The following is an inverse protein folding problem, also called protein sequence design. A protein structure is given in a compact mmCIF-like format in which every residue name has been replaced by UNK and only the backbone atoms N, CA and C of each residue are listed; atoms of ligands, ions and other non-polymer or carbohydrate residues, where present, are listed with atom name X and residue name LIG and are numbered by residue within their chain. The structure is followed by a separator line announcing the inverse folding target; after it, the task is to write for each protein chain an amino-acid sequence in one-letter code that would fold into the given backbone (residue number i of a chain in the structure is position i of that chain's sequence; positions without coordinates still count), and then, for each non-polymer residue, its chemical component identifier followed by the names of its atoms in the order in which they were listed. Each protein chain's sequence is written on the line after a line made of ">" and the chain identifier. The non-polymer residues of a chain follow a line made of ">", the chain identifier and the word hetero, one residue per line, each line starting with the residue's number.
data_IF_554524852060
#
_entry.id   IF_554524852060
#
_cell.length_a   1.000
_cell.length_b   1.000
_cell.length_c   1.000
_cell.angle_alpha   90.00
_cell.angle_beta   90.00
_cell.angle_gamma   90.00
#
_symmetry.space_group_name_H-M   'P 1'
#
loop_
_entity.id
_entity.type
_entity.pdbx_description
1 polymer ?
#
# COMPACT_ATOMS: atom_id res chain seq x y z
N UNK A 1 41.60 -11.32 -3.96
CA UNK A 1 41.04 -12.16 -2.70
C UNK A 1 39.60 -12.78 -2.60
N UNK A 2 39.81 -14.00 -3.33
CA UNK A 2 38.51 -15.25 -3.29
C UNK A 2 37.76 -14.72 -2.33
N UNK A 3 36.32 -14.31 -2.43
CA UNK A 3 35.31 -14.83 -1.29
C UNK A 3 34.85 -15.76 -1.28
N UNK A 4 34.95 -16.74 -0.55
CA UNK A 4 34.41 -18.04 -0.65
C UNK A 4 32.80 -18.14 -0.70
N UNK A 5 32.30 -18.32 -1.62
CA UNK A 5 30.54 -17.89 -1.75
C UNK A 5 30.31 -19.76 -1.03
N UNK A 6 30.79 -20.62 -0.72
CA UNK A 6 30.45 -21.77 -0.05
C UNK A 6 29.93 -21.68 1.12
N UNK A 7 29.90 -20.22 1.95
CA UNK A 7 29.45 -20.51 3.33
C UNK A 7 28.27 -20.33 3.51
N UNK A 8 27.63 -21.68 3.92
CA UNK A 8 25.98 -22.09 4.21
C UNK A 8 25.67 -20.69 5.18
N UNK A 9 24.80 -20.51 5.03
CA UNK A 9 24.01 -19.22 6.26
C UNK A 9 24.17 -19.68 7.59
N UNK A 10 24.49 -19.46 8.99
CA UNK A 10 24.78 -19.67 10.12
C UNK A 10 23.16 -19.68 10.14
N UNK A 11 22.41 -20.89 10.59
CA UNK A 11 21.26 -20.50 11.56
C UNK A 11 21.59 -20.95 13.12
N UNK A 12 21.33 -19.82 13.57
CA UNK A 12 20.83 -19.63 15.10
C UNK A 12 19.62 -19.81 15.63
N UNK A 13 19.16 -20.65 16.93
CA UNK A 13 18.03 -20.57 17.82
C UNK A 13 17.92 -19.32 18.87
N UNK A 14 16.97 -18.91 18.56
CA UNK A 14 17.08 -17.60 19.46
C UNK A 14 15.97 -17.94 20.59
N UNK A 15 16.01 -17.80 21.75
CA UNK A 15 15.07 -17.53 22.61
C UNK A 15 15.14 -16.42 23.26
N UNK A 16 14.23 -15.81 22.27
CA UNK A 16 14.08 -14.28 22.80
C UNK A 16 13.38 -13.86 23.54
N UNK A 17 13.01 -13.47 24.97
CA UNK A 17 12.13 -12.99 26.00
C UNK A 17 12.32 -11.60 25.99
N UNK A 18 10.80 -10.86 25.65
CA UNK A 18 10.20 -9.58 25.26
C UNK A 18 10.97 -9.06 26.72
N UNK A 19 11.68 -7.92 26.74
CA UNK A 19 11.69 -6.37 27.31
C UNK A 19 10.05 -6.56 27.89
N UNK A 20 9.86 -5.61 29.08
CA UNK A 20 8.82 -4.82 29.23
C UNK A 20 7.95 -3.62 28.49
N UNK A 21 9.04 -2.83 27.92
CA UNK A 21 8.41 -2.00 26.88
C UNK A 21 8.42 -2.36 25.79
N UNK A 22 9.18 -3.50 25.07
CA UNK A 22 8.39 -4.27 23.77
C UNK A 22 7.26 -4.97 24.01
N UNK A 23 7.01 -5.47 25.26
CA UNK A 23 6.00 -6.26 25.16
C UNK A 23 4.17 -5.28 25.38
N UNK A 24 4.51 -4.14 25.90
CA UNK A 24 3.87 -3.03 26.08
C UNK A 24 3.39 -3.07 24.60
N UNK A 25 4.80 -2.27 23.60
CA UNK A 25 4.67 -2.08 22.29
C UNK A 25 3.62 -3.25 21.78
N UNK A 26 3.82 -4.32 21.55
CA UNK A 26 3.07 -5.73 20.99
C UNK A 26 1.75 -5.27 21.58
N UNK A 27 1.33 -5.62 22.86
CA UNK A 27 0.23 -5.66 23.76
C UNK A 27 -0.58 -4.79 22.63
N UNK A 28 -0.29 -3.27 22.70
CA UNK A 28 -0.76 -2.48 21.96
C UNK A 28 -1.36 -2.52 20.62
N UNK A 29 -0.48 -2.74 19.93
CA UNK A 29 -0.58 -3.62 18.57
C UNK A 29 -1.97 -4.06 17.86
N UNK A 30 -2.99 -3.85 17.39
CA UNK A 30 -4.28 -4.76 16.84
C UNK A 30 -3.46 -5.84 15.17
N UNK A 31 -4.29 -6.58 15.13
CA UNK A 31 -3.76 -7.50 13.82
C UNK A 31 -5.32 -6.98 13.63
N UNK A 32 -5.45 -5.74 12.14
CA UNK A 32 -6.94 -5.65 11.64
C UNK A 32 -7.04 -6.39 10.61
N UNK A 33 -6.06 -7.15 9.95
CA UNK A 33 -6.21 -8.05 8.67
C UNK A 33 -7.43 -9.12 8.81
N UNK A 34 -8.21 -8.84 8.06
CA UNK A 34 -9.58 -10.04 7.59
C UNK A 34 -9.31 -10.99 6.56
N UNK A 35 -7.99 -10.88 5.27
CA UNK A 35 -8.74 -11.35 4.24
C UNK A 35 -6.81 -12.19 3.65
N UNK A 36 -7.08 -13.20 3.22
CA UNK A 36 -5.98 -14.07 3.17
C UNK A 36 -5.98 -14.12 1.39
N UNK A 37 -5.21 -13.72 0.75
CA UNK A 37 -4.68 -13.81 -0.55
C UNK A 37 -4.89 -15.39 -0.93
N UNK A 38 -5.72 -15.64 -2.15
CA UNK A 38 -6.17 -16.93 -2.78
C UNK A 38 -4.65 -17.88 -2.90
N UNK A 39 -3.87 -17.67 -3.44
CA UNK A 39 -2.53 -18.72 -3.22
C UNK A 39 -2.15 -18.94 -1.72
N UNK A 40 -2.41 -18.42 -0.60
CA UNK A 40 -2.19 -18.83 0.52
C UNK A 40 -3.43 -19.37 1.48
N UNK A 41 -4.27 -19.46 0.52
CA UNK A 41 -5.57 -20.15 0.88
C UNK A 41 -5.34 -21.31 0.76
N UNK A 42 -4.84 -22.17 0.24
CA UNK A 42 -4.48 -23.64 -0.29
C UNK A 42 -3.67 -24.11 0.81
N UNK A 43 -2.62 -23.57 1.60
CA UNK A 43 -1.42 -24.15 2.09
C UNK A 43 -2.16 -24.18 3.29
N UNK A 44 -1.96 -25.85 3.52
CA UNK A 44 -1.92 -26.29 4.51
C UNK A 44 -1.01 -27.10 5.02
N UNK A 45 -1.35 -28.08 6.58
CA UNK A 45 -0.51 -28.24 7.27
C UNK A 45 -1.18 -29.68 7.96
N UNK A 46 0.23 -30.63 7.56
CA UNK A 46 -0.25 -32.12 8.43
C UNK A 46 0.96 -32.15 9.53
N UNK A 47 0.06 -32.40 10.55
CA UNK A 47 0.43 -32.77 11.96
C UNK A 47 1.25 -34.14 11.87
N UNK A 48 2.67 -34.01 12.39
CA UNK A 48 3.37 -35.07 12.16
C UNK A 48 3.52 -36.36 13.40
N UNK A 49 2.44 -35.50 14.29
CA UNK A 49 2.32 -36.75 15.70
C UNK A 49 0.83 -37.13 15.57
N UNK A 50 0.18 -36.61 15.12
CA UNK A 50 -1.68 -36.99 15.36
C UNK A 50 -2.19 -37.18 13.79
N UNK A 51 -1.75 -36.56 12.61
CA UNK A 51 -1.87 -36.48 11.68
C UNK A 51 -3.13 -35.82 10.49
N UNK A 52 -3.15 -34.77 11.85
CA UNK A 52 -4.41 -34.06 11.31
C UNK A 52 -4.16 -32.92 10.00
N UNK A 53 -4.77 -32.79 9.47
CA UNK A 53 -4.20 -31.49 8.30
C UNK A 53 -5.53 -30.66 9.00
N UNK A 54 -4.61 -28.94 9.07
CA UNK A 54 -4.98 -27.75 9.21
C UNK A 54 -4.97 -26.64 8.22
N UNK A 55 -5.36 -25.57 8.56
CA UNK A 55 -5.00 -24.48 8.04
C UNK A 55 -3.98 -23.89 9.10
N UNK A 56 -2.87 -23.16 8.39
CA UNK A 56 -2.09 -22.03 9.35
C UNK A 56 -2.98 -20.82 10.08
N UNK A 57 -2.51 -21.06 11.29
CA UNK A 57 -3.31 -19.52 11.85
C UNK A 57 -2.84 -18.11 11.35
N UNK A 58 -3.32 -17.69 9.73
CA UNK A 58 -2.55 -16.80 9.43
C UNK A 58 -2.27 -14.93 9.72
N UNK A 59 -3.88 -15.03 10.94
CA UNK A 59 -4.05 -13.69 11.41
C UNK A 59 -3.50 -13.30 13.04
N UNK A 60 -2.96 -14.64 13.42
CA UNK A 60 -2.64 -14.69 15.10
C UNK A 60 -1.44 -13.70 14.96
N UNK A 61 -1.52 -12.99 15.93
CA UNK A 61 -0.86 -12.37 16.48
C UNK A 61 0.64 -13.29 17.42
N UNK A 62 1.70 -12.76 16.74
CA UNK A 62 2.58 -13.67 17.37
C UNK A 62 3.39 -12.40 17.90
N UNK A 63 4.16 -13.36 19.43
CA UNK A 63 5.69 -11.98 20.35
C UNK A 63 6.21 -11.60 19.31
N UNK A 64 6.98 -12.23 18.52
CA UNK A 64 7.95 -12.25 17.55
C UNK A 64 7.72 -11.25 16.26
N UNK A 65 8.05 -10.32 15.78
CA UNK A 65 7.84 -9.45 14.44
C UNK A 65 8.51 -9.91 13.43
N UNK A 66 7.52 -10.53 12.29
CA UNK A 66 8.24 -11.08 11.37
C UNK A 66 9.37 -10.25 9.89
N UNK A 67 9.18 -8.93 10.75
CA UNK A 67 10.07 -8.15 10.22
C UNK A 67 12.40 -9.03 10.38
N UNK A 68 12.42 -8.57 9.24
CA UNK A 68 14.36 -9.05 9.04
C UNK A 68 15.23 -8.00 10.19
N UNK A 69 15.63 -8.71 11.51
CA UNK A 69 16.41 -7.80 12.30
C UNK A 69 17.91 -7.46 11.83
N UNK A 70 18.13 -6.38 12.39
CA UNK A 70 19.93 -5.88 12.21
C UNK A 70 20.60 -6.13 13.24
N UNK A 71 21.48 -6.58 12.95
CA UNK A 71 22.39 -6.96 14.10
C UNK A 71 23.15 -5.77 14.72
N UNK A 72 22.79 -6.47 16.68
CA UNK A 72 23.17 -5.43 17.60
C UNK A 72 24.46 -4.75 17.22
N UNK A 73 25.51 -4.24 16.60
CA UNK A 73 27.14 -3.93 16.69
C UNK A 73 26.46 -2.56 15.94
N UNK A 74 25.45 -1.94 15.56
CA UNK A 74 24.75 -0.44 15.57
C UNK A 74 25.06 0.11 17.15
N UNK A 75 26.51 0.22 17.72
CA UNK A 75 26.53 1.35 18.99
C UNK A 75 27.38 2.71 18.07
N UNK A 76 26.36 3.60 17.75
CA UNK A 76 26.11 4.48 18.11
C UNK A 76 27.42 5.49 17.07
N UNK A 77 28.39 5.33 16.74
CA UNK A 77 29.09 5.73 15.65
C UNK A 77 29.79 5.34 14.37
N UNK A 78 29.02 4.47 13.80
CA UNK A 78 29.61 3.57 12.57
C UNK A 78 28.51 3.49 11.94
N UNK A 79 27.78 4.00 10.99
CA UNK A 79 26.68 3.43 10.27
C UNK A 79 26.56 2.05 10.01
N UNK A 80 26.25 1.18 9.97
CA UNK A 80 26.08 -0.35 9.51
C UNK A 80 25.88 0.34 7.60
N UNK A 81 26.85 -0.57 7.16
CA UNK A 81 26.82 -0.25 5.49
C UNK A 81 26.84 -1.64 5.06
N UNK A 82 26.43 -2.83 5.70
CA UNK A 82 26.34 -4.04 5.13
C UNK A 82 25.22 -5.05 4.91
N UNK A 83 25.13 -5.89 4.39
CA UNK A 83 24.14 -6.76 3.56
C UNK A 83 23.08 -7.48 4.89
N UNK A 84 23.94 -7.73 5.72
CA UNK A 84 23.43 -8.81 6.42
C UNK A 84 22.43 -8.60 7.71
N UNK A 85 21.60 -9.02 7.22
CA UNK A 85 20.32 -9.18 7.75
C UNK A 85 19.83 -10.70 8.64
N UNK A 86 19.21 -10.66 9.88
CA UNK A 86 19.10 -11.69 10.60
C UNK A 86 17.21 -12.00 9.84
N UNK A 87 17.05 -13.01 8.95
CA UNK A 87 15.78 -13.07 8.62
C UNK A 87 15.24 -14.44 9.24
N UNK A 88 14.27 -14.33 9.99
CA UNK A 88 13.24 -15.66 10.30
C UNK A 88 13.02 -16.33 9.03
N UNK A 89 13.63 -17.90 9.52
CA UNK A 89 13.63 -18.98 8.82
C UNK A 89 11.78 -20.08 9.05
N UNK A 90 11.02 -19.59 10.42
CA UNK A 90 10.34 -20.64 10.19
C UNK A 90 9.37 -20.05 11.59
N UNK A 91 8.67 -20.43 11.56
CA UNK A 91 7.81 -20.22 12.47
C UNK A 91 7.02 -21.40 13.35
N UNK A 92 6.87 -21.15 14.90
CA UNK A 92 5.62 -22.74 15.42
C UNK A 92 4.16 -21.81 15.30
N UNK A 93 3.69 -23.08 14.32
CA UNK A 93 1.94 -23.57 14.61
C UNK A 93 1.94 -24.33 15.56
N UNK A 94 0.56 -24.12 16.07
CA UNK A 94 0.21 -25.24 17.34
C UNK A 94 -1.44 -26.07 16.43
N UNK A 95 -0.93 -27.59 16.73
CA UNK A 95 -1.61 -28.14 15.43
C UNK A 95 -2.96 -28.10 16.47
N UNK A 96 -4.32 -28.02 16.21
CA UNK A 96 -5.88 -27.77 16.47
C UNK A 96 -6.05 -28.67 17.59
N UNK A 97 -5.99 -30.31 16.96
CA UNK A 97 -6.39 -31.17 17.96
C UNK A 97 -4.95 -31.85 19.02
N UNK A 98 -4.02 -31.86 18.91
CA UNK A 98 -2.97 -32.66 19.76
C UNK A 98 -2.40 -31.42 20.72
N UNK A 99 -2.29 -30.26 20.24
CA UNK A 99 -1.67 -29.16 20.51
C UNK A 99 0.21 -29.24 20.66
N UNK A 100 0.40 -30.27 19.53
CA UNK A 100 2.16 -30.23 19.27
C UNK A 100 1.86 -29.12 18.25
N UNK A 101 3.54 -28.18 18.67
CA UNK A 101 3.98 -27.02 17.79
C UNK A 101 4.44 -27.46 16.37
N UNK A 102 4.29 -27.24 15.40
CA UNK A 102 4.76 -27.56 14.31
C UNK A 102 5.44 -26.51 13.48
N UNK A 103 6.57 -26.63 13.15
CA UNK A 103 7.73 -25.47 12.17
C UNK A 103 6.97 -25.33 10.54
N UNK A 104 6.46 -23.96 9.99
CA UNK A 104 6.28 -23.44 8.88
C UNK A 104 7.47 -23.19 8.87
N UNK A 105 7.72 -23.32 7.84
CA UNK A 105 8.90 -22.21 6.76
C UNK A 105 8.04 -20.78 6.44
N UNK A 106 9.13 -20.01 6.49
CA UNK A 106 8.88 -18.97 5.79
C UNK A 106 9.49 -18.65 4.40
N UNK A 107 8.81 -18.08 3.40
CA UNK A 107 9.70 -18.22 1.96
C UNK A 107 10.49 -16.90 2.35
N UNK A 108 11.33 -16.68 1.55
CA UNK A 108 12.78 -16.31 1.25
C UNK A 108 12.81 -15.65 0.03
N UNK A 109 13.15 -14.36 -0.14
CA UNK A 109 13.80 -14.24 -2.14
C UNK A 109 15.27 -13.13 -0.95
N UNK A 110 15.85 -13.02 -2.37
CA UNK A 110 16.82 -12.19 -2.35
C UNK A 110 16.72 -10.41 -2.79
N UNK A 111 17.04 -9.54 -1.92
CA UNK A 111 16.69 -8.66 -2.76
C UNK A 111 17.57 -7.84 -3.56
N UNK A 112 17.00 -7.71 -4.85
CA UNK A 112 18.05 -7.35 -5.97
C UNK A 112 17.68 -6.00 -6.57
N UNK A 113 16.25 -5.07 -6.19
CA UNK A 113 15.83 -3.89 -6.76
C UNK A 113 15.30 -3.20 -5.60
N UNK A 114 15.10 -1.98 -6.10
CA UNK A 114 13.85 -1.00 -4.68
C UNK A 114 13.31 -0.39 -5.75
N UNK A 115 12.23 0.38 -5.28
CA UNK A 115 11.13 1.70 -5.46
C UNK A 115 10.41 2.16 -4.57
N UNK A 116 9.82 2.99 -5.36
CA UNK A 116 8.81 4.11 -4.59
C UNK A 116 7.76 4.10 -5.01
N UNK A 117 6.61 3.86 -3.96
CA UNK A 117 5.45 4.05 -4.21
C UNK A 117 4.60 5.30 -3.41
N UNK A 118 3.97 6.15 -4.00
CA UNK A 118 3.64 7.61 -3.38
C UNK A 118 1.59 7.43 -3.77
N UNK A 119 1.23 7.43 -2.65
CA UNK A 119 -0.19 6.83 -2.26
C UNK A 119 -0.87 8.50 -1.87
N UNK A 120 -2.18 8.45 -2.24
CA UNK A 120 -3.63 9.10 -1.64
C UNK A 120 -4.47 8.66 -1.66
N UNK A 121 -5.46 9.39 -1.14
CA UNK A 121 -6.57 8.99 -0.81
C UNK A 121 -7.94 10.21 -1.30
N UNK A 122 -9.31 9.36 -1.74
CA UNK A 122 -10.19 10.18 -2.46
C UNK A 122 -11.47 9.50 -1.58
N UNK A 123 -12.80 10.36 -0.59
CA UNK A 123 -13.62 9.77 -0.42
C UNK A 123 -15.19 10.38 -1.25
N UNK A 124 -15.88 9.83 -1.33
CA UNK A 124 -17.35 10.09 -2.02
C UNK A 124 -18.36 9.93 -0.63
N UNK A 125 -19.52 10.48 -1.14
CA UNK A 125 -21.01 9.78 -0.33
C UNK A 125 -22.27 10.35 -1.61
N UNK A 126 -22.41 9.88 -1.61
CA UNK A 126 -24.24 9.56 -2.29
C UNK A 126 -25.01 9.10 -1.59
N UNK A 127 -26.20 10.00 -1.33
CA UNK A 127 -27.60 8.90 -0.88
C UNK A 127 -27.64 7.57 0.46
N UNK A 128 -26.31 7.99 1.28
CA UNK A 128 -25.99 7.74 2.41
C UNK A 128 -25.06 6.25 2.22
N UNK A 129 -24.60 5.95 0.83
CA UNK A 129 -23.37 5.16 0.48
C UNK A 129 -22.25 6.25 0.19
N UNK A 130 -21.05 5.80 1.20
CA UNK A 130 -19.93 5.87 1.28
C UNK A 130 -18.73 5.36 0.49
N UNK A 131 -17.93 5.81 -0.54
CA UNK A 131 -16.47 5.12 -0.59
C UNK A 131 -15.08 5.60 -0.11
N UNK A 132 -14.15 4.58 0.18
CA UNK A 132 -12.99 5.32 0.45
C UNK A 132 -11.84 4.63 -0.69
N UNK A 133 -11.43 6.12 -1.31
CA UNK A 133 -10.72 5.20 -2.28
C UNK A 133 -8.94 5.44 -1.60
N UNK A 134 -8.36 4.72 -2.08
CA UNK A 134 -6.78 4.59 -2.03
C UNK A 134 -5.96 4.23 -3.30
N UNK A 135 -5.03 5.17 -3.15
CA UNK A 135 -4.14 4.87 -4.62
C UNK A 135 -3.03 4.66 -4.03
N UNK A 136 -1.70 3.52 -4.61
CA UNK A 136 -0.44 3.66 -4.84
C UNK A 136 0.06 3.66 -6.24
N UNK A 137 0.63 4.72 -6.71
CA UNK A 137 1.44 5.06 -8.35
C UNK A 137 2.89 4.77 -7.61
N UNK A 138 3.23 4.06 -8.31
CA UNK A 138 5.05 4.28 -8.35
C UNK A 138 6.21 3.32 -9.06
N UNK A 139 7.39 3.23 -9.09
CA UNK A 139 8.06 2.53 -10.29
C UNK A 139 9.32 2.23 -9.79
N UNK A 140 10.34 1.36 -10.25
CA UNK A 140 11.77 1.13 -9.94
C UNK A 140 12.64 2.23 -9.79
N UNK A 141 13.46 2.26 -8.33
CA UNK A 141 14.01 3.91 -8.33
C UNK A 141 14.89 3.93 -9.73
N UNK A 142 15.29 3.76 -10.74
CA UNK A 142 15.98 3.64 -11.41
C UNK A 142 14.83 4.76 -12.71
N UNK A 143 13.89 4.60 -12.60
CA UNK A 143 13.02 4.98 -13.85
C UNK A 143 12.29 6.50 -13.01
N UNK A 144 12.20 6.65 -11.67
CA UNK A 144 11.44 7.59 -10.79
C UNK A 144 12.22 8.88 -11.25
N UNK A 145 13.34 9.39 -11.99
CA UNK A 145 13.69 10.89 -12.29
C UNK A 145 13.14 11.04 -13.69
N UNK A 146 13.04 10.13 -14.77
CA UNK A 146 12.42 10.49 -15.55
C UNK A 146 10.82 10.61 -15.80
N UNK A 147 9.74 9.90 -15.13
CA UNK A 147 8.74 10.13 -14.23
C UNK A 147 8.71 11.19 -13.73
N UNK A 148 9.79 11.70 -13.04
CA UNK A 148 9.56 13.24 -11.95
C UNK A 148 9.71 14.09 -13.23
N UNK A 149 10.59 14.13 -13.81
CA UNK A 149 10.77 14.95 -15.32
C UNK A 149 9.18 14.97 -15.93
N UNK A 150 8.69 14.05 -16.38
CA UNK A 150 7.73 13.86 -17.40
C UNK A 150 6.81 14.76 -16.61
N UNK A 151 6.05 14.56 -15.18
CA UNK A 151 5.31 15.26 -14.49
C UNK A 151 5.16 16.58 -14.65
N UNK A 152 7.02 17.42 -14.13
CA UNK A 152 6.97 18.57 -14.30
C UNK A 152 6.68 19.09 -15.97
N UNK A 153 7.15 18.57 -16.44
CA UNK A 153 6.48 18.73 -18.59
C UNK A 153 5.05 18.86 -18.43
N UNK A 154 4.61 18.27 -18.03
CA UNK A 154 3.22 17.86 -17.84
C UNK A 154 2.61 19.34 -17.25
N UNK A 155 2.97 19.65 -16.14
CA UNK A 155 2.90 20.86 -15.63
C UNK A 155 2.92 22.16 -16.09
N UNK A 156 4.41 21.85 -16.70
CA UNK A 156 4.76 23.18 -17.20
C UNK A 156 3.98 23.43 -18.88
N UNK A 157 3.39 22.62 -18.74
CA UNK A 157 2.71 22.28 -20.22
C UNK A 157 1.02 23.46 -19.86
N UNK A 158 0.56 23.11 -18.85
CA UNK A 158 -0.67 23.58 -18.22
C UNK A 158 -0.55 24.93 -17.93
N UNK A 159 0.85 25.26 -17.75
CA UNK A 159 1.18 26.64 -16.87
C UNK A 159 2.89 27.51 -17.74
N UNK A 160 2.87 27.78 -18.37
CA UNK A 160 4.10 27.88 -18.85
C UNK A 160 4.98 29.02 -18.26
N UNK A 161 4.03 29.84 -17.67
CA UNK A 161 4.48 31.21 -17.24
C UNK A 161 4.48 30.79 -15.81
N UNK A 162 4.75 29.69 -14.89
CA UNK A 162 4.88 29.52 -13.63
C UNK A 162 5.76 28.30 -13.19
N UNK A 163 6.40 27.96 -12.53
CA UNK A 163 7.06 27.08 -12.11
C UNK A 163 6.91 25.92 -11.53
N UNK A 164 6.55 24.63 -12.52
CA UNK A 164 6.20 23.48 -11.80
C UNK A 164 6.46 23.31 -10.32
N UNK A 165 7.99 23.64 -10.12
CA UNK A 165 8.05 23.13 -8.57
C UNK A 165 6.66 24.46 -7.61
N UNK A 166 6.91 25.34 -7.95
CA UNK A 166 6.02 26.29 -7.60
C UNK A 166 4.72 26.13 -7.21
N UNK A 167 3.64 25.12 -7.36
CA UNK A 167 2.70 24.33 -7.64
C UNK A 167 2.24 23.62 -7.37
N UNK A 168 1.20 22.41 -7.11
CA UNK A 168 1.23 21.16 -6.60
C UNK A 168 0.14 20.70 -7.44
N UNK A 169 -0.33 19.49 -8.18
CA UNK A 169 -1.57 19.31 -8.90
C UNK A 169 -2.16 18.82 -7.60
N UNK A 170 -3.56 19.12 -7.69
CA UNK A 170 -4.69 18.62 -6.46
C UNK A 170 -6.41 18.81 -7.27
N UNK A 171 -6.31 17.47 -7.67
CA UNK A 171 -7.70 17.68 -9.07
C UNK A 171 -9.03 17.58 -8.30
N UNK A 172 -9.31 18.18 -6.54
CA UNK A 172 -9.96 18.65 -6.02
C UNK A 172 -10.67 19.93 -6.58
N UNK A 173 -9.02 20.84 -6.44
CA UNK A 173 -8.89 22.27 -6.70
C UNK A 173 -9.21 22.88 -8.25
N UNK A 174 -8.36 21.54 -9.21
CA UNK A 174 -8.60 21.42 -10.47
C UNK A 174 -9.89 21.21 -11.18
N UNK A 175 -10.22 20.48 -11.17
CA UNK A 175 -11.54 20.02 -11.54
C UNK A 175 -12.73 20.75 -10.83
N UNK A 176 -12.89 20.80 -9.79
CA UNK A 176 -14.44 22.01 -9.23
C UNK A 176 -14.21 23.48 -9.64
N UNK A 177 -14.56 24.09 -10.84
CA UNK A 177 -14.79 24.88 -11.33
C UNK A 177 -15.12 26.74 -10.23
N UNK A 178 -15.52 25.94 -8.85
CA UNK A 178 -15.43 26.70 -7.72
C UNK A 178 -14.46 26.84 -7.20
N UNK A 179 -13.55 25.89 -6.96
CA UNK A 179 -12.31 25.86 -6.48
C UNK A 179 -11.45 26.59 -7.32
N UNK A 180 -11.15 26.53 -8.67
CA UNK A 180 -10.53 26.54 -9.25
C UNK A 180 -10.57 27.94 -9.72
N UNK A 181 -11.80 28.99 -10.08
CA UNK A 181 -12.29 30.48 -9.98
C UNK A 181 -11.65 31.20 -8.50
N UNK A 182 -10.91 30.42 -7.67
CA UNK A 182 -10.45 31.35 -6.12
C UNK A 182 -9.19 30.71 -6.01
N UNK A 183 -8.43 30.02 -6.38
CA UNK A 183 -7.31 29.11 -6.88
C UNK A 183 -6.31 30.68 -7.00
N UNK A 184 -5.28 30.50 -6.40
CA UNK A 184 -4.22 31.41 -6.83
C UNK A 184 -3.20 31.22 -7.79
N UNK A 185 -3.31 30.09 -8.49
CA UNK A 185 -2.47 29.54 -9.75
C UNK A 185 -3.71 28.92 -10.67
N UNK A 186 -4.69 28.47 -10.45
CA UNK A 186 -5.70 28.23 -11.62
C UNK A 186 -6.92 28.74 -11.65
N UNK A 187 -7.34 30.42 -11.29
CA UNK A 187 -8.12 30.91 -11.53
C UNK A 187 -8.12 31.40 -12.93
N UNK A 188 -7.24 31.19 -13.58
CA UNK A 188 -7.54 31.81 -15.26
C UNK A 188 -7.48 30.39 -16.04
N UNK A 189 -7.45 29.05 -15.86
CA UNK A 189 -7.98 27.87 -16.30
C UNK A 189 -9.75 27.63 -16.43
N UNK A 190 -9.29 27.24 -17.74
CA UNK A 190 -11.42 26.99 -17.74
C UNK A 190 -11.56 25.49 -18.14
N UNK A 191 -12.29 24.87 -18.56
CA UNK A 191 -12.61 23.52 -18.53
C UNK A 191 -11.88 22.64 -19.50
N UNK A 192 -11.83 23.55 -20.45
CA UNK A 192 -11.40 22.68 -21.77
C UNK A 192 -9.96 22.92 -21.77
N UNK A 193 -8.85 23.43 -20.53
CA UNK A 193 -7.75 23.63 -20.19
C UNK A 193 -7.52 22.33 -19.29
N UNK A 194 -8.06 22.19 -18.28
CA UNK A 194 -8.51 21.11 -17.58
C UNK A 194 -8.70 19.64 -18.09
N UNK A 195 -9.45 19.60 -18.58
CA UNK A 195 -9.50 18.08 -19.70
C UNK A 195 -8.34 17.99 -20.46
N UNK A 196 -7.82 19.31 -21.22
CA UNK A 196 -6.92 18.82 -21.68
C UNK A 196 -6.01 18.56 -21.17
N UNK A 197 -5.51 18.64 -19.70
CA UNK A 197 -4.54 18.02 -18.44
C UNK A 197 -4.70 17.10 -18.12
N UNK A 198 -6.11 16.68 -17.72
CA UNK A 198 -6.45 15.41 -17.60
C UNK A 198 -5.85 14.29 -18.92
N UNK A 199 -6.34 14.66 -20.14
CA UNK A 199 -6.12 13.88 -20.99
C UNK A 199 -4.46 13.47 -21.26
N UNK A 200 -3.60 14.07 -21.02
CA UNK A 200 -2.19 14.23 -21.08
C UNK A 200 -1.53 13.35 -19.88
N UNK A 201 -2.48 14.05 -18.88
CA UNK A 201 -1.80 13.02 -17.78
C UNK A 201 -2.38 11.55 -17.50
N UNK A 202 -3.64 10.89 -18.12
CA UNK A 202 -3.50 9.66 -18.60
C UNK A 202 -3.08 9.37 -19.55
N UNK A 203 -2.52 9.54 -20.86
CA UNK A 203 -1.73 9.36 -21.31
C UNK A 203 -0.41 9.24 -20.47
N UNK A 204 0.40 9.89 -20.00
CA UNK A 204 1.70 10.06 -18.91
C UNK A 204 1.46 8.61 -18.32
N UNK A 205 0.09 8.25 -17.83
CA UNK A 205 0.23 7.37 -16.65
C UNK A 205 0.38 5.87 -17.42
N UNK A 206 -0.59 5.72 -18.65
CA UNK A 206 -0.94 5.17 -19.75
C UNK A 206 0.99 4.27 -20.13
N UNK A 207 1.47 5.43 -20.46
CA UNK A 207 2.79 5.10 -21.53
C UNK A 207 3.95 5.23 -20.19
N UNK A 208 3.34 5.42 -19.40
CA UNK A 208 4.90 4.99 -18.20
C UNK A 208 4.54 3.71 -17.32
N UNK A 209 5.99 2.72 -17.30
CA UNK A 209 6.08 2.02 -16.91
C UNK A 209 5.70 1.89 -14.73
N UNK A 210 4.73 2.23 -15.03
CA UNK A 210 4.47 2.81 -13.65
C UNK A 210 3.73 1.48 -12.80
N UNK A 211 3.82 0.99 -11.38
CA UNK A 211 2.66 0.13 -10.79
C UNK A 211 1.75 1.13 -10.38
N UNK A 212 0.89 0.99 -10.55
CA UNK A 212 -0.74 1.33 -10.00
C UNK A 212 -1.48 0.51 -9.89
N UNK A 213 -1.57 0.89 -8.02
CA UNK A 213 -2.70 0.24 -7.68
C UNK A 213 -3.65 1.21 -6.95
N UNK A 214 -4.70 0.62 -6.72
CA UNK A 214 -6.35 1.05 -6.67
C UNK A 214 -6.37 0.34 -5.51
N UNK A 215 -7.37 0.88 -4.62
CA UNK A 215 -8.54 0.19 -3.55
C UNK A 215 -9.26 1.06 -3.63
N UNK A 216 -11.02 0.35 -3.54
CA UNK A 216 -11.90 1.33 -3.35
C UNK A 216 -12.80 0.54 -2.44
N UNK A 217 -13.46 0.62 -1.20
CA UNK A 217 -14.32 0.50 -0.34
C UNK A 217 -15.30 0.78 -0.12
N UNK A 218 -16.91 0.50 -0.68
CA UNK A 218 -18.03 0.79 -0.04
C UNK A 218 -18.85 0.52 0.66
N UNK A 219 -19.43 1.39 1.60
CA UNK A 219 -19.93 1.64 2.72
C UNK A 219 -21.76 1.98 2.47
N UNK A 220 -22.90 1.04 2.83
CA UNK A 220 -24.14 1.96 2.53
C UNK A 220 -24.29 2.39 4.08
N UNK A 221 -25.87 3.25 4.41
CA UNK A 221 -26.64 3.22 5.58
C UNK A 221 -27.51 2.16 5.62
N UNK A 222 -26.93 1.24 5.87
CA UNK A 222 -27.85 0.47 6.74
C UNK A 222 -28.10 -1.35 6.68
N UNK A 223 -26.69 -1.45 6.41
CA UNK A 223 -26.48 -2.91 6.57
C UNK A 223 -24.77 -3.80 6.38
N UNK A 224 -24.70 -5.04 6.96
CA UNK A 224 -23.42 -4.99 8.13
C UNK A 224 -22.35 -5.91 7.56
N UNK A 225 -21.36 -5.35 6.85
CA UNK A 225 -20.24 -6.19 7.04
C UNK A 225 -18.86 -6.03 7.94
N UNK A 226 -19.76 -5.96 9.18
CA UNK A 226 -18.81 -5.86 10.42
C UNK A 226 -17.97 -4.58 10.53
N UNK A 227 -17.74 -4.02 9.61
CA UNK A 227 -16.58 -2.38 9.65
C UNK A 227 -18.03 -1.45 10.01
N UNK A 228 -18.29 -1.46 10.96
CA UNK A 228 -19.86 -0.08 10.94
C UNK A 228 -18.84 1.25 11.40
N UNK A 229 -17.84 1.53 11.82
CA UNK A 229 -16.66 2.59 11.95
C UNK A 229 -15.98 2.90 10.47
N UNK A 230 -16.20 4.31 9.90
CA UNK A 230 -15.63 4.86 9.08
C UNK A 230 -14.35 4.34 8.65
N UNK A 231 -13.47 5.01 10.07
CA UNK A 231 -11.99 4.59 10.38
C UNK A 231 -11.83 2.89 10.02
N UNK A 232 -12.31 2.35 10.58
CA UNK A 232 -12.07 0.57 10.39
C UNK A 232 -12.06 0.56 8.68
N UNK A 233 -12.72 0.90 8.12
CA UNK A 233 -13.07 0.82 6.69
C UNK A 233 -11.57 2.03 6.01
N UNK A 234 -11.36 2.91 6.67
CA UNK A 234 -9.97 3.17 6.02
C UNK A 234 -8.56 2.76 6.18
N UNK A 235 -8.73 2.34 7.42
CA UNK A 235 -7.74 1.46 7.94
C UNK A 235 -7.46 -0.59 7.21
N UNK A 236 -9.06 -0.59 6.69
CA UNK A 236 -8.48 -1.62 6.38
C UNK A 236 -8.32 -1.85 4.59
N UNK A 237 -8.61 -0.36 3.69
CA UNK A 237 -7.88 -0.01 2.39
C UNK A 237 -6.88 0.08 2.27
N UNK A 238 -6.65 1.07 3.54
CA UNK A 238 -4.72 1.21 4.11
C UNK A 238 -3.87 -0.08 3.59
N UNK A 239 -4.50 -1.08 4.82
CA UNK A 239 -3.79 -1.92 4.69
C UNK A 239 -3.50 -2.48 3.65
N UNK A 240 -4.49 -3.40 3.23
CA UNK A 240 -4.98 -4.13 2.11
C UNK A 240 -4.42 -4.03 0.71
N UNK A 241 -4.12 -2.41 0.62
CA UNK A 241 -3.53 -1.98 -0.49
C UNK A 241 -1.61 -1.91 -0.28
N UNK A 242 -1.46 -1.40 0.71
CA UNK A 242 0.20 -1.91 1.52
C UNK A 242 0.38 -3.19 0.98
N UNK A 243 -0.27 -3.82 2.04
CA UNK A 243 -0.02 -5.50 1.52
C UNK A 243 0.06 -5.86 0.53
N UNK A 244 -0.53 -6.09 -0.58
CA UNK A 244 -1.02 -6.60 -1.90
C UNK A 244 0.26 -6.04 -2.73
N UNK A 245 0.86 -4.64 -2.17
CA UNK A 245 1.85 -3.82 -2.93
C UNK A 245 3.37 -4.52 -2.41
N UNK A 246 3.37 -4.70 -1.14
CA UNK A 246 4.60 -5.86 -0.63
C UNK A 246 4.46 -7.16 -1.53
N UNK A 247 3.53 -7.52 -1.52
CA UNK A 247 3.61 -9.01 -2.05
C UNK A 247 4.01 -9.25 -3.60
N UNK A 248 3.23 -8.47 -4.41
CA UNK A 248 3.84 -8.23 -5.49
C UNK A 248 5.37 -7.89 -6.18
N UNK A 249 5.78 -6.88 -5.22
CA UNK A 249 6.90 -6.27 -5.32
C UNK A 249 7.91 -7.57 -4.61
N UNK A 250 7.55 -7.61 -3.80
CA UNK A 250 8.65 -8.66 -3.20
C UNK A 250 8.47 -10.17 -3.91
N UNK A 251 7.38 -10.32 -4.17
CA UNK A 251 7.49 -11.84 -5.65
C UNK A 251 8.38 -11.47 -6.35
N UNK A 252 8.80 -10.06 -7.22
CA UNK A 252 9.70 -9.67 -8.02
C UNK A 252 11.34 -9.19 -7.23
N UNK A 253 11.50 -9.78 -5.94
CA UNK A 253 12.65 -9.23 -5.32
C UNK A 253 12.44 -7.98 -4.73
N UNK A 254 11.78 -7.21 -5.13
CA UNK A 254 11.83 -5.90 -4.61
C UNK A 254 11.65 -5.22 -3.54
N UNK A 255 12.14 -4.63 -3.23
CA UNK A 255 11.89 -3.62 -1.93
C UNK A 255 11.07 -2.02 -2.38
N UNK A 256 10.04 -1.85 -1.97
CA UNK A 256 9.35 -1.12 -1.87
C UNK A 256 9.45 0.07 -0.69
N UNK A 257 9.42 1.00 -1.24
CA UNK A 257 9.54 2.13 -0.41
C UNK A 257 8.06 2.98 -0.18
N UNK A 258 7.48 3.03 0.59
CA UNK A 258 5.99 4.02 0.14
C UNK A 258 5.83 5.24 1.19
N UNK A 259 5.55 6.08 0.46
CA UNK A 259 5.26 7.77 1.04
C UNK A 259 3.59 8.06 0.49
N UNK A 260 3.03 8.67 1.61
CA UNK A 260 1.46 9.19 1.78
C UNK A 260 1.46 10.44 2.25
N UNK A 261 0.33 11.31 1.48
CA UNK A 261 0.19 12.39 1.95
C UNK A 261 -0.08 12.61 3.26
N UNK A 262 0.85 13.25 4.16
CA UNK A 262 -0.02 13.62 5.67
C UNK A 262 -1.20 14.23 5.60
N UNK A 263 -2.02 13.82 6.46
CA UNK A 263 -3.36 14.58 6.52
C UNK A 263 -2.99 15.89 7.41
N UNK A 264 -2.10 15.80 8.40
CA UNK A 264 -2.08 17.22 9.27
C UNK A 264 -0.39 17.92 8.41
N UNK A 265 -0.79 19.36 8.01
CA UNK A 265 -0.13 20.41 8.00
C UNK A 265 1.31 20.38 9.12
N UNK A 266 2.34 19.93 8.87
CA UNK A 266 3.64 20.10 9.83
C UNK A 266 4.72 20.61 9.09
N UNK A 267 5.56 21.30 9.38
CA UNK A 267 6.70 21.93 9.15
C UNK A 267 7.87 20.36 9.27
N UNK A 268 7.48 19.59 10.06
CA UNK A 268 8.55 18.22 9.91
C UNK A 268 8.68 17.51 9.08
N UNK A 269 9.42 17.06 7.94
CA UNK A 269 9.63 16.22 6.69
C UNK A 269 8.73 14.75 7.04
N UNK A 270 8.52 14.35 8.27
CA UNK A 270 8.11 13.33 8.10
C UNK A 270 6.89 13.01 9.43
N UNK A 271 5.55 12.62 8.99
CA UNK A 271 4.39 12.91 10.03
C UNK A 271 4.21 11.50 10.56
N UNK A 272 4.15 11.65 12.15
CA UNK A 272 3.60 10.32 12.46
C UNK A 272 2.06 10.13 12.23
N UNK A 273 1.42 9.38 11.71
CA UNK A 273 -0.07 8.85 11.89
C UNK A 273 -0.35 7.85 12.18
N UNK A 274 -0.39 8.17 14.07
CA UNK A 274 -0.50 6.91 14.97
C UNK A 274 -1.39 5.33 14.41
N UNK A 275 -2.34 5.70 14.11
CA UNK A 275 -3.20 4.66 13.42
C UNK A 275 -2.39 4.10 12.20
N UNK A 276 -1.74 4.63 10.76
CA UNK A 276 -1.71 3.96 10.00
C UNK A 276 -0.06 3.39 10.53
N UNK A 277 0.75 3.56 11.51
CA UNK A 277 1.93 3.41 11.72
C UNK A 277 1.40 1.77 12.85
N UNK A 278 0.51 1.94 13.74
CA UNK A 278 0.01 0.56 14.20
C UNK A 278 -0.31 -0.39 13.66
N UNK A 279 -1.70 -0.09 12.59
CA UNK A 279 -1.47 -1.09 11.61
C UNK A 279 -0.89 -1.61 10.93
N UNK A 280 -0.02 -0.83 10.52
CA UNK A 280 1.65 -1.62 9.83
C UNK A 280 1.73 -2.27 10.31
N UNK A 281 2.77 -1.96 11.76
CA UNK A 281 2.94 -2.91 12.70
C UNK A 281 2.72 -3.57 13.19
N UNK A 282 1.20 -3.54 13.05
CA UNK A 282 0.23 -4.87 14.04
C UNK A 282 0.49 -5.92 12.69
N UNK A 283 0.62 -5.79 11.54
CA UNK A 283 0.83 -6.77 10.29
C UNK A 283 1.65 -7.44 10.58
N UNK A 284 2.60 -7.09 10.72
CA UNK A 284 4.32 -7.29 11.03
C UNK A 284 4.18 -8.69 12.03
N UNK A 285 3.26 -8.63 13.13
CA UNK A 285 3.14 -9.93 14.01
C UNK A 285 2.16 -10.74 13.27
N UNK A 286 2.02 -10.64 12.06
CA UNK A 286 1.37 -11.65 11.43
C UNK A 286 1.95 -12.78 10.81
N UNK A 287 1.02 -14.20 10.74
CA UNK A 287 2.07 -14.86 10.04
C UNK A 287 1.88 -15.26 8.16
N UNK A 288 1.06 -14.22 7.78
CA UNK A 288 0.57 -13.55 6.65
C UNK A 288 1.36 -12.45 6.03
N UNK A 289 2.31 -11.74 7.25
CA UNK A 289 3.30 -10.86 6.84
C UNK A 289 4.07 -11.52 6.27
N UNK A 290 4.70 -12.41 6.80
CA UNK A 290 5.85 -13.22 6.86
C UNK A 290 6.01 -13.68 5.58
N UNK A 291 4.54 -14.16 4.68
CA UNK A 291 4.46 -14.80 3.55
C UNK A 291 4.63 -13.79 3.20
N UNK A 292 4.35 -12.67 2.62
CA UNK A 292 3.93 -11.44 2.03
C UNK A 292 5.39 -11.08 1.75
N UNK A 293 5.95 -10.64 2.55
CA UNK A 293 7.62 -10.16 2.77
C UNK A 293 8.43 -10.50 1.90
N UNK A 294 8.64 -12.31 2.32
CA UNK A 294 9.16 -13.40 1.92
C UNK A 294 10.72 -13.05 2.13
N UNK A 295 10.78 -11.93 3.38
CA UNK A 295 12.04 -11.97 4.30
C UNK A 295 12.48 -10.93 3.77
N UNK A 296 12.12 -10.27 2.86
CA UNK A 296 12.78 -8.83 2.16
C UNK A 296 12.32 -7.45 3.70
N UNK A 297 13.29 -6.60 3.79
CA UNK A 297 12.79 -6.27 4.78
C UNK A 297 11.81 -4.79 4.07
N UNK A 298 10.62 -4.01 4.80
CA UNK A 298 10.02 -3.31 4.22
C UNK A 298 9.96 -1.98 5.02
N UNK A 299 10.48 -0.74 4.43
CA UNK A 299 10.52 0.03 5.37
C UNK A 299 8.97 0.66 6.13
N UNK A 300 9.00 1.07 6.91
CA UNK A 300 7.20 1.60 7.22
C UNK A 300 7.41 2.79 6.50
N UNK A 301 5.92 2.66 6.15
CA UNK A 301 5.28 3.64 5.29
C UNK A 301 5.36 4.97 5.64
N UNK A 302 5.62 5.98 4.90
CA UNK A 302 6.46 7.71 5.42
C UNK A 302 4.83 8.79 5.00
N UNK A 303 4.63 9.30 6.27
CA UNK A 303 3.57 9.94 5.82
C UNK A 303 4.35 11.57 5.71
N UNK A 304 4.51 12.36 4.55
CA UNK A 304 5.21 13.16 3.97
C UNK A 304 4.46 14.32 3.66
N UNK A 305 5.08 15.95 3.42
CA UNK A 305 4.35 17.06 3.34
C UNK A 305 3.67 16.87 1.82
N UNK A 306 1.77 17.34 2.24
CA UNK A 306 0.97 17.25 0.94
C UNK A 306 2.18 17.28 -0.45
N UNK A 307 1.36 16.64 -1.23
CA UNK A 307 2.52 16.85 -2.58
C UNK A 307 3.99 17.14 -2.78
N UNK A 308 4.49 16.70 -1.80
CA UNK A 308 5.98 16.86 -1.67
C UNK A 308 6.35 16.51 -2.56
N UNK A 309 6.42 15.58 -3.12
CA UNK A 309 6.64 14.21 -4.25
C UNK A 309 5.71 14.46 -6.05
N UNK A 310 6.18 14.97 -7.06
CA UNK A 310 5.65 14.00 -7.95
C UNK A 310 4.47 12.90 -8.31
N UNK A 311 5.49 12.01 -7.54
CA UNK A 311 4.44 10.84 -7.56
C UNK A 311 3.39 11.03 -6.68
N UNK A 312 2.82 11.42 -5.46
CA UNK A 312 1.71 11.92 -4.97
C UNK A 312 1.15 12.57 -5.45
N UNK A 313 1.31 13.61 -6.45
CA UNK A 313 0.29 14.18 -6.96
C UNK A 313 -0.66 13.56 -8.58
N UNK A 314 0.55 12.58 -8.65
CA UNK A 314 -0.23 11.55 -9.52
C UNK A 314 -1.38 10.27 -9.26
N UNK A 315 -1.02 10.39 -7.49
CA UNK A 315 -1.52 9.17 -7.25
C UNK A 315 -3.02 10.14 -6.49
N UNK A 316 -2.96 11.02 -5.91
CA UNK A 316 -4.31 12.48 -5.91
C UNK A 316 -5.14 12.03 -7.18
N UNK A 317 -4.35 12.24 -8.26
CA UNK A 317 -4.75 12.27 -9.85
C UNK A 317 -5.66 10.57 -10.20
N UNK A 318 -4.88 9.59 -9.49
CA UNK A 318 -5.43 8.62 -9.65
C UNK A 318 -6.42 7.90 -8.90
N UNK A 319 -6.42 8.61 -7.30
CA UNK A 319 -7.63 8.58 -6.29
C UNK A 319 -8.74 9.37 -6.61
N UNK A 320 -8.84 10.37 -6.90
CA UNK A 320 -9.83 11.59 -7.75
C UNK A 320 -10.37 10.71 -8.84
N UNK A 321 -9.93 10.33 -9.83
CA UNK A 321 -10.33 9.78 -10.78
C UNK A 321 -11.27 8.31 -10.60
N UNK A 322 -10.36 7.86 -9.82
CA UNK A 322 -11.58 6.44 -9.40
C UNK A 322 -12.87 7.03 -8.57
N UNK A 323 -12.75 7.87 -7.64
CA UNK A 323 -13.82 8.09 -6.65
C UNK A 323 -14.86 9.44 -7.43
N UNK A 324 -14.37 9.99 -8.72
CA UNK A 324 -15.33 10.72 -9.68
C UNK A 324 -15.76 9.48 -10.20
N UNK A 325 -15.48 8.72 -10.83
CA UNK A 325 -16.07 7.51 -11.20
C UNK A 325 -16.86 6.95 -10.74
N UNK A 326 -16.78 6.72 -9.16
CA UNK A 326 -17.83 5.83 -8.33
C UNK A 326 -19.27 6.98 -8.13
N UNK A 327 -18.50 8.01 -8.17
CA UNK A 327 -19.88 9.64 -7.70
C UNK A 327 -20.85 9.54 -9.03
N UNK A 328 -20.21 9.52 -10.43
CA UNK A 328 -20.87 9.82 -11.62
C UNK A 328 -21.63 8.41 -11.96
N UNK A 329 -21.29 7.48 -11.51
CA UNK A 329 -22.13 5.71 -11.59
C UNK A 329 -23.08 5.97 -10.76
N UNK A 330 -22.53 6.08 -9.36
CA UNK A 330 -23.99 6.33 -8.35
C UNK A 330 -25.19 7.60 -8.75
N UNK A 331 -24.73 8.49 -9.35
CA UNK A 331 -25.35 9.63 -9.74
C UNK A 331 -26.44 9.10 -11.75
N UNK A 332 -25.92 7.94 -11.90
CA UNK A 332 -26.36 7.43 -13.20
C UNK A 332 -26.13 8.77 -13.90
N UNK A 333 -25.11 9.05 -13.98
CA UNK A 333 -24.51 10.31 -15.13
C UNK A 333 -23.21 9.99 -15.96
N UNK A 334 -22.83 10.46 -17.03
CA UNK A 334 -22.12 10.57 -17.81
C UNK A 334 -20.69 10.36 -17.18
N UNK A 335 -19.61 9.31 -17.43
CA UNK A 335 -18.35 9.17 -17.21
C UNK A 335 -17.85 10.18 -17.66
N UNK A 336 -16.90 11.23 -16.65
CA UNK A 336 -16.08 12.51 -17.55
C UNK A 336 -14.76 12.06 -17.17
N UNK A 337 -13.91 11.01 -16.35
CA UNK A 337 -13.03 10.67 -16.69
C UNK A 337 -12.74 8.87 -16.33
N UNK A 338 -12.11 8.39 -17.79
CA UNK A 338 -12.75 7.07 -17.87
C UNK A 338 -11.81 6.64 -17.67
N UNK A 339 -11.61 5.31 -16.25
CA UNK A 339 -10.41 4.64 -15.61
C UNK A 339 -10.01 3.67 -16.92
N UNK A 340 -10.61 3.33 -17.51
CA UNK A 340 -9.74 2.72 -19.18
C UNK A 340 -8.71 3.11 -19.42
N UNK A 341 -8.71 4.70 -19.50
CA UNK A 341 -7.69 5.58 -20.11
C UNK A 341 -6.13 5.60 -19.50
N UNK A 342 -6.20 5.08 -18.27
CA UNK A 342 -5.26 5.20 -17.11
C UNK A 342 -4.44 3.65 -17.74
N UNK A 343 -4.62 2.83 -18.54
CA UNK A 343 -4.31 1.34 -18.49
C UNK A 343 -4.21 0.78 -17.33
N UNK A 344 -2.99 -0.37 -17.36
CA UNK A 344 -3.03 -1.67 -16.49
C UNK A 344 -3.16 -0.99 -15.20
N UNK A 345 -3.80 -1.15 -14.26
CA UNK A 345 -4.57 -1.03 -13.10
C UNK A 345 -4.22 -2.23 -11.99
N UNK A 346 -4.03 -2.50 -11.11
CA UNK A 346 -4.49 -3.61 -10.38
C UNK A 346 -5.22 -2.86 -9.07
N UNK A 347 -6.40 -3.42 -9.06
CA UNK A 347 -7.82 -2.94 -8.62
C UNK A 347 -8.41 -4.02 -7.47
N UNK A 348 -8.33 -3.38 -6.38
CA UNK A 348 -8.94 -4.13 -5.24
C UNK A 348 -9.99 -3.81 -4.50
N UNK A 349 -11.41 -4.76 -3.91
CA UNK A 349 -12.68 -4.76 -4.20
C UNK A 349 -12.46 -5.55 -3.58
N UNK A 350 -13.88 -5.45 -2.39
CA UNK A 350 -15.27 -7.17 -2.37
C UNK A 350 -15.89 -7.23 -3.40
N UNK A 351 -16.13 -8.49 -3.33
CA UNK A 351 -17.24 -8.59 -4.03
C UNK A 351 -18.94 -8.91 -3.73
N UNK A 352 -19.84 -9.42 -3.95
CA UNK A 352 -20.84 -9.16 -3.33
C UNK A 352 -21.27 -10.49 -1.90
N UNK A 353 -19.75 -11.39 -2.08
CA UNK A 353 -19.72 -12.20 -0.78
C UNK A 353 -19.45 -11.67 0.41
N UNK A 354 -18.63 -10.56 0.35
CA UNK A 354 -17.46 -10.07 1.02
C UNK A 354 -16.05 -10.53 1.35
N UNK A 355 -15.96 -11.42 -0.23
CA UNK A 355 -14.24 -11.75 -0.77
C UNK A 355 -13.67 -10.87 -1.49
N UNK A 356 -12.12 -10.51 -0.94
CA UNK A 356 -11.14 -9.67 -1.29
C UNK A 356 -11.00 -9.72 -2.51
N UNK A 357 -11.29 -9.21 -3.71
CA UNK A 357 -11.12 -9.61 -5.06
C UNK A 357 -9.31 -8.75 -5.75
N UNK A 358 -8.61 -8.91 -6.56
CA UNK A 358 -7.53 -8.46 -7.33
C UNK A 358 -7.65 -8.78 -8.34
N UNK A 359 -7.45 -7.61 -9.37
CA UNK A 359 -7.93 -7.80 -10.54
C UNK A 359 -6.86 -6.61 -11.21
N UNK A 360 -6.07 -7.39 -12.00
CA UNK A 360 -5.30 -6.74 -12.78
C UNK A 360 -5.81 -6.13 -14.17
N UNK A 361 -6.09 -5.19 -14.30
CA UNK A 361 -7.07 -4.66 -15.98
C UNK A 361 -6.92 -3.34 -16.58
N UNK A 362 -7.64 -3.35 -17.62
CA UNK A 362 -8.24 -1.88 -17.78
C UNK A 362 -9.64 -1.45 -17.45
N UNK A 363 -9.56 -0.20 -16.80
CA UNK A 363 -10.86 0.08 -16.50
C UNK A 363 -11.36 -0.42 -15.44
N UNK A 364 -12.00 0.37 -14.70
CA UNK A 364 -12.22 -0.08 -13.02
C UNK A 364 -13.17 -1.48 -13.06
N UNK A 365 -13.04 -2.54 -12.36
CA UNK A 365 -14.24 -3.54 -12.84
C UNK A 365 -15.51 -3.12 -11.95
N UNK A 366 -15.80 -2.54 -12.19
CA UNK A 366 -17.68 -2.18 -11.89
C UNK A 366 -18.53 -3.04 -11.25
N UNK A 367 -18.62 -4.23 -12.25
CA UNK A 367 -19.68 -5.57 -11.99
C UNK A 367 -19.16 -6.30 -11.48
N UNK A 368 -17.75 -6.46 -10.84
CA UNK A 368 -17.40 -7.56 -9.65
C UNK A 368 -17.40 -6.93 -8.73
N UNK A 369 -17.04 -5.46 -8.57
CA UNK A 369 -17.00 -5.08 -7.42
C UNK A 369 -18.02 -4.86 -6.34
N UNK A 370 -18.77 -4.56 -5.06
CA UNK A 370 -19.58 -4.41 -4.46
C UNK A 370 -19.51 -2.97 -4.35
N UNK A 371 -20.09 -2.20 -4.30
CA UNK A 371 -20.23 -0.78 -5.07
C UNK A 371 -21.62 -0.02 -4.47
#
# INVERSE_FOLDING_TARGET
>A
MSVSTDRKPKTFFVHHRLTGPQRAEVDRLSISLRHLPENLSSLTMTCPTCKTVFQPDWFKKHEISMIPVKPKFETGRVPYSGPKRWILQSISQVCPRCKTHIQIPLPTNEMTTRGSLFGDDAEREHEGRKVSVYSLVGADQALLPDFEMKVGKLKQGLLPAISPESWKIHMKDIWAGTNRAKHPVYHSLNLEDVIGFVDQALALIKESNLFVYNIALTTDKGNPGGISDPNGLRNEAYILLVLNAIDEWTEKSAQPSLFFDSEKYSQANEVIHGWARDTFRGSQHSLLYGFLSKGIEIPEPKFVSPASFPGLEIADFVSFTIARFHDRMWKGKEIEIDPVRMGLVTYLGYDSNGDLLCRRQEGYPWEQFFH
#
